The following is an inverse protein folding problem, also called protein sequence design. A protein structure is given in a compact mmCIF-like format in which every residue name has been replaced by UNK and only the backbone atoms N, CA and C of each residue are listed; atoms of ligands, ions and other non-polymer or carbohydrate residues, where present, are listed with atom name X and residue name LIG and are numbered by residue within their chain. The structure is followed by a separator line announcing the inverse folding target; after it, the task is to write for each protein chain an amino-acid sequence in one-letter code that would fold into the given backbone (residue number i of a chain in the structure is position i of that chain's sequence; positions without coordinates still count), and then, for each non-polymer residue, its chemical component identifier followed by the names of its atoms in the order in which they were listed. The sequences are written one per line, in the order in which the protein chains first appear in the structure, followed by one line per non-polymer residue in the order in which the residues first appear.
data_IF_280868030267
#
_entry.id   IF_280868030267
#
_cell.length_a   1.000
_cell.length_b   1.000
_cell.length_c   1.000
_cell.angle_alpha   90.00
_cell.angle_beta   90.00
_cell.angle_gamma   90.00
#
_symmetry.space_group_name_H-M   'P 1'
#
loop_
_entity.id
_entity.type
_entity.pdbx_description
1 polymer ?
#
# COMPACT_ATOMS: atom_id res chain seq x y z
N UNK A 1 -7.54 16.69 14.77
CA UNK A 1 -6.48 15.82 14.92
C UNK A 1 -5.45 15.61 14.28
N UNK A 2 -4.33 14.93 14.63
CA UNK A 2 -2.99 14.99 14.19
C UNK A 2 -2.51 13.36 14.13
N UNK A 3 -2.68 13.23 12.74
CA UNK A 3 -2.35 11.52 12.34
C UNK A 3 -0.78 11.59 12.49
N UNK A 4 0.00 10.53 12.93
CA UNK A 4 1.28 9.86 12.84
C UNK A 4 1.63 8.94 12.40
N UNK A 5 1.11 8.03 11.18
CA UNK A 5 0.92 7.27 10.44
C UNK A 5 -0.21 7.29 9.83
N UNK A 6 -0.29 6.93 8.24
CA UNK A 6 -0.85 6.44 7.42
C UNK A 6 -1.02 5.63 6.95
N UNK A 7 -2.12 4.45 6.68
CA UNK A 7 -1.43 3.39 5.60
C UNK A 7 -2.54 3.32 4.48
N UNK A 8 -2.04 3.69 3.45
CA UNK A 8 -2.71 3.36 1.93
C UNK A 8 -2.32 1.98 1.17
N UNK A 9 -3.17 1.29 1.25
CA UNK A 9 -3.36 0.45 0.80
C UNK A 9 -3.86 0.95 -1.35
N UNK A 10 -2.82 -0.11 -1.49
CA UNK A 10 -3.06 -0.15 -3.33
C UNK A 10 -3.47 -1.01 -3.98
N UNK A 11 -4.16 -1.06 -5.07
CA UNK A 11 -4.40 -2.19 -6.22
C UNK A 11 -3.37 -1.64 -8.10
N UNK A 12 -2.87 -0.62 -7.58
CA UNK A 12 -2.31 0.12 -8.65
C UNK A 12 -3.47 0.36 -10.02
N UNK A 13 -4.45 1.00 -9.45
CA UNK A 13 -5.62 1.22 -9.93
C UNK A 13 -5.11 3.07 -10.63
N UNK A 14 -6.06 3.65 -11.52
CA UNK A 14 -5.81 5.14 -11.01
C UNK A 14 -6.77 5.44 -10.25
N UNK A 15 -7.53 4.96 -9.21
CA UNK A 15 -8.32 4.91 -8.07
C UNK A 15 -7.41 4.88 -7.39
N UNK A 16 -6.81 4.10 -6.51
CA UNK A 16 -5.74 3.94 -5.88
C UNK A 16 -4.77 5.37 -5.59
N UNK A 17 -4.15 5.36 -7.30
CA UNK A 17 -3.07 6.44 -7.26
C UNK A 17 -3.92 8.07 -6.71
N UNK A 18 -5.11 7.78 -6.72
CA UNK A 18 -5.65 9.06 -6.15
C UNK A 18 -5.44 9.17 -5.20
N UNK A 19 -5.88 8.14 -3.98
CA UNK A 19 -6.08 8.67 -2.74
C UNK A 19 -4.21 8.21 -2.31
N UNK A 20 -3.23 7.55 -2.85
CA UNK A 20 -2.40 7.70 -2.64
C UNK A 20 -1.67 9.54 -2.80
N UNK A 21 -2.72 10.41 -3.70
CA UNK A 21 -2.10 11.72 -3.97
C UNK A 21 -3.02 12.53 -2.54
N UNK A 22 -3.95 12.20 -1.92
CA UNK A 22 -4.55 12.77 -1.01
C UNK A 22 -3.74 12.09 0.09
N UNK A 23 -3.52 10.89 0.64
CA UNK A 23 -2.71 10.28 1.36
C UNK A 23 -0.78 11.20 1.44
N UNK A 24 -0.63 11.14 0.47
CA UNK A 24 0.74 12.59 0.38
C UNK A 24 0.45 13.54 1.27
N UNK A 25 -0.75 14.10 0.43
CA UNK A 25 -1.07 15.78 1.49
C UNK A 25 -0.89 15.71 2.72
N UNK A 26 -1.70 14.73 3.47
CA UNK A 26 -1.86 14.31 4.55
C UNK A 26 -0.94 14.20 5.51
N UNK A 27 -0.20 13.28 4.91
CA UNK A 27 1.32 12.80 5.60
C UNK A 27 2.10 14.29 5.76
N UNK A 28 2.09 14.82 4.53
CA UNK A 28 3.08 16.37 4.74
C UNK A 28 2.74 17.27 5.80
N UNK A 29 0.93 17.58 5.69
CA UNK A 29 0.65 18.63 6.80
C UNK A 29 1.02 17.96 7.93
N UNK A 30 0.25 17.01 8.14
CA UNK A 30 0.94 16.02 9.97
C UNK A 30 2.41 15.77 10.02
N UNK A 31 2.89 15.87 9.15
CA UNK A 31 4.24 15.27 9.50
C UNK A 31 4.60 13.79 9.80
N UNK A 32 3.10 12.85 9.08
CA UNK A 32 3.16 11.50 9.23
C UNK A 32 3.75 10.89 8.43
N UNK A 33 4.25 9.21 9.63
CA UNK A 33 4.43 8.46 8.39
C UNK A 33 3.77 7.91 7.05
N UNK A 34 4.09 7.51 6.01
CA UNK A 34 3.44 6.83 5.33
C UNK A 34 3.41 5.49 4.90
N UNK A 35 2.69 4.45 4.89
CA UNK A 35 3.31 3.23 4.68
C UNK A 35 1.69 2.71 3.21
N UNK A 36 2.98 2.10 2.28
CA UNK A 36 2.04 2.06 1.20
C UNK A 36 1.80 0.55 0.92
N UNK A 37 0.91 -0.41 1.32
CA UNK A 37 0.53 -1.71 1.25
C UNK A 37 -0.21 -2.01 -0.31
N UNK A 38 0.76 -2.99 -0.49
CA UNK A 38 -0.34 -4.12 -1.87
C UNK A 38 -0.41 -5.69 -0.87
N UNK A 39 -1.68 -5.79 -1.33
CA UNK A 39 -2.21 -7.64 -1.05
C UNK A 39 -2.34 -8.06 -2.63
N UNK A 40 -1.56 -9.44 -2.07
CA UNK A 40 -1.30 -10.40 -3.48
C UNK A 40 -2.29 -11.34 -3.31
N UNK A 41 -3.20 -11.60 -4.18
CA UNK A 41 -4.39 -12.26 -3.81
C UNK A 41 -4.37 -13.57 -3.42
N UNK A 42 -3.33 -14.31 -4.47
CA UNK A 42 -2.72 -15.67 -5.06
C UNK A 42 -2.02 -16.29 -4.35
N UNK A 43 -1.67 -16.07 -3.32
CA UNK A 43 -0.20 -17.36 -2.49
C UNK A 43 -1.33 -17.36 -1.10
N UNK A 44 -1.26 -18.86 -1.09
CA UNK A 44 -1.44 -19.42 0.39
C UNK A 44 -0.13 -18.63 1.52
N UNK A 45 -0.66 -18.02 2.46
CA UNK A 45 -0.88 -17.18 3.39
C UNK A 45 0.36 -17.56 4.30
N UNK A 46 1.41 -16.65 4.27
CA UNK A 46 3.06 -16.67 5.02
C UNK A 46 3.83 -15.62 4.88
N UNK A 47 3.82 -14.77 5.29
CA UNK A 47 4.99 -14.01 5.58
C UNK A 47 5.00 -12.77 4.75
N UNK A 48 5.43 -11.53 5.66
CA UNK A 48 4.96 -10.21 5.54
C UNK A 48 6.65 -10.34 5.84
N UNK A 49 6.71 -9.01 4.36
CA UNK A 49 8.21 -8.24 4.16
C UNK A 49 7.96 -6.98 4.20
N UNK A 50 8.90 -6.73 5.24
CA UNK A 50 9.60 -5.32 6.04
C UNK A 50 10.46 -4.54 4.50
N UNK A 51 10.32 -3.68 3.85
CA UNK A 51 11.51 -2.96 3.62
C UNK A 51 11.30 -1.30 4.51
N UNK A 52 12.30 -1.47 5.91
CA UNK A 52 12.45 -0.31 6.78
C UNK A 52 12.54 0.92 6.45
N UNK A 53 13.57 0.84 5.43
CA UNK A 53 13.30 2.39 4.76
C UNK A 53 13.73 2.35 2.71
N UNK A 54 13.00 3.20 2.49
CA UNK A 54 13.71 3.84 0.94
C UNK A 54 14.82 4.34 1.14
N UNK A 55 15.58 3.91 -0.06
CA UNK A 55 16.74 4.62 -0.55
C UNK A 55 16.57 6.04 -0.25
N UNK A 56 17.48 7.18 0.52
CA UNK A 56 17.27 8.43 0.42
C UNK A 56 18.15 9.17 -1.06
N UNK A 57 18.49 8.37 -1.61
CA UNK A 57 19.00 8.82 -2.90
C UNK A 57 18.28 7.83 -3.89
N UNK A 58 17.94 8.59 -5.15
CA UNK A 58 17.40 8.36 -6.24
C UNK A 58 18.04 7.12 -7.00
N UNK A 59 18.86 6.12 -6.82
CA UNK A 59 19.57 5.50 -7.56
C UNK A 59 18.87 4.28 -7.66
N UNK A 60 18.81 3.90 -8.67
CA UNK A 60 17.38 3.01 -9.06
C UNK A 60 18.05 1.58 -8.45
N UNK A 61 17.42 0.60 -8.64
CA UNK A 61 16.40 -0.93 -8.38
C UNK A 61 18.55 -2.03 -8.19
N UNK A 62 18.76 -1.69 -8.99
CA UNK A 62 20.50 -2.65 -8.47
C UNK A 62 21.35 -2.25 -7.08
N UNK A 63 20.60 -1.39 -6.31
CA UNK A 63 20.97 -1.39 -5.12
C UNK A 63 19.79 -2.25 -4.11
N UNK A 64 18.45 -2.03 -4.15
CA UNK A 64 17.58 -2.60 -3.37
C UNK A 64 18.07 -4.18 -3.66
N UNK A 65 18.20 -5.00 -4.87
CA UNK A 65 18.42 -6.30 -4.59
C UNK A 65 19.73 -6.53 -4.41
N UNK A 66 20.83 -5.63 -3.75
CA UNK A 66 21.72 -6.55 -3.69
C UNK A 66 21.84 -6.12 -2.09
N UNK A 67 20.30 -5.73 -1.04
CA UNK A 67 20.29 -6.00 0.38
C UNK A 67 19.09 -6.73 1.01
N UNK A 68 18.63 -7.58 -0.04
CA UNK A 68 17.86 -8.74 0.14
C UNK A 68 18.85 -9.98 0.54
N UNK A 69 18.27 -10.61 1.74
CA UNK A 69 18.93 -11.64 2.20
C UNK A 69 19.49 -12.90 0.88
N UNK A 70 20.24 -13.44 1.08
CA UNK A 70 20.10 -14.65 0.15
C UNK A 70 19.56 -15.78 0.75
N UNK A 71 18.84 -16.18 0.27
CA UNK A 71 18.25 -17.37 0.64
C UNK A 71 18.60 -18.78 -0.16
N UNK A 72 18.93 -19.81 0.24
CA UNK A 72 19.46 -20.90 -0.70
C UNK A 72 18.29 -21.08 -1.98
N UNK A 73 18.64 -21.37 -3.29
CA UNK A 73 18.29 -21.67 -4.17
C UNK A 73 17.35 -22.70 -3.94
N UNK A 74 16.22 -22.73 -4.39
CA UNK A 74 14.54 -23.68 -4.03
C UNK A 74 14.20 -24.03 -2.37
N UNK A 75 14.52 -22.89 -1.99
CA UNK A 75 13.25 -22.57 -0.59
C UNK A 75 11.82 -22.16 -1.06
N UNK A 76 11.04 -22.16 -0.66
CA UNK A 76 9.41 -21.55 -0.97
C UNK A 76 9.76 -20.21 -1.26
N UNK A 77 10.53 -19.48 -0.91
CA UNK A 77 11.03 -18.23 -0.71
C UNK A 77 11.25 -17.39 -1.87
N UNK A 78 12.60 -18.22 -2.16
CA UNK A 78 13.12 -17.89 -3.69
C UNK A 78 11.87 -18.07 -4.76
N UNK A 79 11.07 -18.61 -4.60
CA UNK A 79 9.64 -18.78 -5.79
C UNK A 79 8.67 -17.64 -5.41
N UNK A 80 8.93 -17.00 -4.18
CA UNK A 80 7.94 -15.42 -3.42
C UNK A 80 8.49 -14.57 -4.42
N UNK A 81 9.66 -14.49 -4.38
CA UNK A 81 10.44 -13.36 -4.88
C UNK A 81 10.25 -12.66 -6.08
N UNK A 82 9.88 -13.16 -7.54
CA UNK A 82 9.31 -12.77 -8.06
C UNK A 82 8.22 -11.73 -7.99
N UNK A 83 7.32 -12.46 -7.85
CA UNK A 83 6.25 -11.61 -7.46
C UNK A 83 6.05 -10.46 -6.62
N UNK A 84 6.69 -10.65 -5.43
CA UNK A 84 6.92 -9.40 -4.47
C UNK A 84 8.39 -8.22 -4.70
N UNK A 85 9.08 -9.05 -5.50
CA UNK A 85 10.20 -7.83 -5.78
C UNK A 85 9.49 -6.87 -7.08
N UNK A 86 8.58 -7.49 -7.88
CA UNK A 86 8.06 -6.49 -9.29
C UNK A 86 7.16 -5.64 -8.09
N UNK A 87 6.01 -6.25 -7.34
CA UNK A 87 5.21 -5.28 -6.11
C UNK A 87 5.46 -4.34 -5.82
N UNK A 88 6.94 -4.55 -5.00
CA UNK A 88 7.65 -3.39 -4.19
C UNK A 88 8.82 -2.41 -5.51
N UNK A 89 8.82 -3.35 -6.47
CA UNK A 89 9.16 -2.02 -7.40
C UNK A 89 8.28 -0.94 -8.01
N UNK A 90 6.92 -1.32 -8.05
CA UNK A 90 5.78 -0.78 -8.39
C UNK A 90 4.98 0.42 -7.10
N UNK A 91 5.41 -0.17 -6.15
CA UNK A 91 4.77 0.53 -4.85
C UNK A 91 6.00 1.65 -4.81
N UNK A 92 7.48 1.98 -4.92
CA UNK A 92 8.46 2.57 -4.43
C UNK A 92 7.94 3.56 -5.81
N UNK A 93 8.09 3.38 -7.22
CA UNK A 93 7.89 4.15 -8.33
C UNK A 93 6.56 4.80 -7.93
N UNK A 94 5.27 4.70 -6.90
CA UNK A 94 4.34 5.37 -7.09
C UNK A 94 4.44 6.60 -5.80
N UNK A 95 5.17 6.66 -5.21
CA UNK A 95 5.74 7.91 -3.92
C UNK A 95 6.62 8.71 -4.73
N UNK A 96 6.11 10.21 -5.38
CA UNK A 96 7.07 11.45 -6.30
C UNK A 96 8.21 11.61 -5.39
N UNK A 97 9.13 11.72 -6.01
CA UNK A 97 10.98 12.43 -5.78
C UNK A 97 10.57 13.76 -4.55
N UNK A 98 9.52 14.22 -5.28
CA UNK A 98 8.95 15.44 -4.22
C UNK A 98 8.69 15.29 -2.70
N UNK A 99 8.17 13.94 -2.13
CA UNK A 99 7.85 14.02 -1.44
C UNK A 99 9.15 13.58 -0.02
N UNK A 100 9.29 14.20 0.31
CA UNK A 100 10.29 14.36 1.87
C UNK A 100 9.87 14.00 2.88
N UNK A 101 8.55 13.42 3.15
CA UNK A 101 7.88 12.45 4.58
C UNK A 101 8.66 11.58 4.51
N UNK A 102 8.42 10.50 5.68
CA UNK A 102 8.56 9.18 5.87
C UNK A 102 7.70 8.44 5.43
N UNK A 103 7.85 7.64 5.00
CA UNK A 103 7.92 6.18 3.99
C UNK A 103 8.46 4.99 4.09
N UNK A 104 7.50 4.09 3.91
CA UNK A 104 8.00 2.56 3.89
C UNK A 104 6.83 1.70 2.76
N UNK A 105 7.13 0.62 2.30
CA UNK A 105 6.33 0.12 0.98
C UNK A 105 6.25 -1.74 2.05
N UNK A 106 4.96 -2.38 1.65
CA UNK A 106 4.51 -3.35 2.66
C UNK A 106 3.91 -4.52 1.52
N UNK A 107 4.25 -4.96 1.06
CA UNK A 107 3.80 -6.86 0.26
C UNK A 107 3.28 -7.92 1.09
N UNK A 108 1.94 -8.14 1.23
CA UNK A 108 1.39 -9.00 1.90
C UNK A 108 0.65 -10.10 0.90
N UNK A 109 0.11 -11.09 1.26
CA UNK A 109 -0.72 -12.67 0.70
C UNK A 109 -1.90 -12.39 1.67
N UNK A 110 -3.15 -12.58 0.78
CA UNK A 110 -4.34 -13.33 1.24
C UNK A 110 -5.44 -12.28 0.87
N UNK A 111 -6.80 -12.28 1.65
CA UNK A 111 -7.95 -11.75 1.54
C UNK A 111 -7.36 -10.07 1.67
N UNK A 112 -7.80 -9.06 0.53
CA UNK A 112 -7.06 -7.81 0.63
C UNK A 112 -7.79 -7.19 2.03
N UNK A 113 -9.29 -6.55 2.06
CA UNK A 113 -9.66 -6.66 3.36
C UNK A 113 -9.20 -6.91 4.59
N UNK A 114 -9.10 -8.26 4.58
CA UNK A 114 -8.66 -8.89 5.82
C UNK A 114 -6.87 -8.27 6.19
N UNK A 115 -6.14 -8.45 4.82
CA UNK A 115 -4.78 -8.37 5.44
C UNK A 115 -4.64 -6.67 5.28
N UNK A 116 -5.68 -5.78 4.79
CA UNK A 116 -6.04 -4.03 5.29
C UNK A 116 -5.95 -4.34 6.71
N UNK A 117 -6.99 -4.85 7.33
CA UNK A 117 -7.13 -4.12 8.74
C UNK A 117 -6.09 -4.91 9.18
N UNK A 118 -6.02 -6.09 9.19
CA UNK A 118 -4.34 -6.65 10.29
C UNK A 118 -3.58 -5.98 10.37
N UNK A 119 -3.23 -5.33 8.48
CA UNK A 119 -1.51 -4.68 9.25
C UNK A 119 -2.23 -3.14 9.28
N UNK A 120 -3.39 -2.77 9.45
CA UNK A 120 -3.80 -1.40 10.17
C UNK A 120 -3.40 -1.58 11.59
N UNK A 121 -3.51 -2.56 12.66
CA UNK A 121 -3.50 -2.59 13.66
C UNK A 121 -2.29 -3.28 14.48
N UNK A 122 -1.39 -3.75 13.27
CA UNK A 122 -0.26 -4.35 13.61
C UNK A 122 0.78 -3.26 13.47
N UNK A 123 0.41 -2.53 12.65
CA UNK A 123 1.33 -1.06 12.46
C UNK A 123 0.55 0.12 13.15
N UNK A 124 -0.23 0.25 14.18
CA UNK A 124 -1.30 1.19 14.74
C UNK A 124 -1.03 2.36 14.00
N UNK A 125 -1.66 1.80 13.01
CA UNK A 125 -2.09 3.78 11.99
C UNK A 125 -3.18 3.91 12.47
N UNK A 126 -3.34 5.47 12.29
CA UNK A 126 -4.01 6.18 12.80
C UNK A 126 -5.31 6.30 11.61
N UNK A 127 -5.12 6.42 10.51
CA UNK A 127 -5.77 6.79 9.63
C UNK A 127 -5.64 5.53 8.13
N UNK A 128 -6.31 5.11 7.52
CA UNK A 128 -6.50 4.55 6.35
C UNK A 128 -7.21 5.32 5.52
N UNK A 129 -5.98 5.52 4.11
CA UNK A 129 -6.72 6.81 2.87
C UNK A 129 -6.76 5.28 1.86
N UNK A 130 -7.80 5.23 1.44
CA UNK A 130 -7.61 4.38 0.26
C UNK A 130 -9.28 4.51 -0.66
N UNK A 131 -9.15 4.05 -2.28
CA UNK A 131 -10.23 4.45 -3.17
C UNK A 131 -11.24 3.80 -2.64
N UNK A 132 -12.27 3.85 -3.52
CA UNK A 132 -13.76 3.92 -3.21
C UNK A 132 -14.09 2.52 -4.39
N UNK A 133 -13.62 2.22 -5.03
CA UNK A 133 -12.82 1.04 -6.23
C UNK A 133 -12.40 0.62 -6.28
N UNK A 134 -11.74 -0.28 -6.97
CA UNK A 134 -10.47 -1.10 -7.30
C UNK A 134 -10.21 -1.51 -8.75
N UNK A 135 -9.55 -2.16 -9.75
CA UNK A 135 -9.43 -2.36 -10.94
C UNK A 135 -11.00 -2.63 -11.99
N UNK A 136 -11.90 -3.69 -10.66
CA UNK A 136 -13.09 -3.44 -11.24
C UNK A 136 -14.28 -2.56 -11.26
N UNK A 137 -14.16 -0.87 -10.98
CA UNK A 137 -14.64 0.15 -11.69
C UNK A 137 -16.01 -0.47 -11.82
N UNK A 138 -16.84 -0.86 -11.05
CA UNK A 138 -18.24 -0.66 -11.10
C UNK A 138 -18.90 0.50 -10.28
N UNK A 139 -19.05 1.04 -11.74
CA UNK A 139 -19.85 2.75 -11.72
C UNK A 139 -21.42 3.11 -10.87
N UNK A 140 -21.79 1.82 -10.65
CA UNK A 140 -23.37 2.14 -9.99
C UNK A 140 -23.54 1.36 -8.60
N UNK A 141 -22.08 1.11 -8.13
CA UNK A 141 -21.77 0.60 -6.67
C UNK A 141 -21.30 2.06 -5.42
N UNK A 142 -21.82 2.42 -4.59
CA UNK A 142 -21.36 3.59 -4.00
C UNK A 142 -19.99 3.11 -2.82
N UNK A 143 -19.66 2.18 -3.08
CA UNK A 143 -18.36 1.35 -2.16
C UNK A 143 -18.07 -0.01 -2.62
N UNK A 144 -16.98 -0.37 -3.32
CA UNK A 144 -16.16 -1.55 -3.55
C UNK A 144 -16.20 -2.60 -2.68
N UNK A 145 -16.45 -3.73 -2.67
CA UNK A 145 -16.61 -4.53 -1.80
C UNK A 145 -15.24 -4.70 -0.85
N UNK A 146 -14.19 -4.61 -1.32
CA UNK A 146 -12.85 -4.20 -0.05
C UNK A 146 -12.72 -2.97 0.70
N UNK A 147 -13.26 -2.03 0.46
CA UNK A 147 -13.56 -0.80 1.36
C UNK A 147 -14.66 -0.82 2.03
N UNK A 148 -15.56 -1.59 1.11
CA UNK A 148 -16.73 -1.71 2.68
C UNK A 148 -16.64 -2.36 3.81
N UNK A 149 -15.53 -3.71 3.60
CA UNK A 149 -15.57 -4.27 4.42
C UNK A 149 -14.09 -3.97 5.28
N UNK A 150 -13.31 -2.82 4.72
CA UNK A 150 -12.34 -2.12 5.40
C UNK A 150 -12.96 -1.36 6.53
N UNK A 151 -13.91 -0.37 5.68
CA UNK A 151 -14.66 0.74 6.42
C UNK A 151 -15.28 0.21 7.96
N UNK A 152 -15.58 -1.04 7.54
CA UNK A 152 -16.35 -1.95 8.94
C UNK A 152 -15.52 -2.45 9.78
N UNK A 153 -14.74 -2.72 9.88
CA UNK A 153 -13.44 -3.76 10.61
C UNK A 153 -12.41 -2.74 10.61
N UNK A 154 -12.01 -1.21 10.34
CA UNK A 154 -10.81 -0.90 10.56
C UNK A 154 -10.64 -0.56 11.97
N UNK A 155 -9.48 -0.76 12.84
CA UNK A 155 -9.38 0.00 14.16
C UNK A 155 -8.94 1.30 14.14
N UNK A 156 -8.87 2.01 13.38
CA UNK A 156 -8.91 2.97 13.03
C UNK A 156 -9.75 4.22 11.74
N UNK A 157 -9.81 5.65 11.53
CA UNK A 157 -10.49 6.06 10.90
C UNK A 157 -10.31 5.73 9.45
N UNK A 158 -10.78 5.65 8.49
CA UNK A 158 -11.25 5.68 6.62
C UNK A 158 -11.57 6.77 6.11
N UNK A 159 -10.34 6.98 5.31
CA UNK A 159 -10.68 8.39 4.25
C UNK A 159 -10.99 7.35 2.96
N UNK A 160 -12.36 7.53 2.53
CA UNK A 160 -12.19 6.99 1.06
C UNK A 160 -12.60 7.59 0.03
N UNK A 161 -11.58 7.65 -1.19
CA UNK A 161 -11.59 8.93 -2.15
C UNK A 161 -12.59 8.21 -3.37
N UNK A 162 -12.88 9.03 -3.77
CA UNK A 162 -13.74 9.02 -4.79
C UNK A 162 -13.75 9.38 -6.35
N UNK A 163 -13.00 8.48 -7.42
CA UNK A 163 -13.24 8.77 -8.86
C UNK A 163 -14.43 10.54 -8.99
N UNK A 164 -14.27 10.89 -9.29
CA UNK A 164 -14.85 12.00 -9.63
C UNK A 164 -14.81 11.35 -11.51
N UNK A 165 -15.80 11.37 -12.24
CA UNK A 165 -15.75 11.55 -13.46
C UNK A 165 -15.78 12.91 -13.74
N UNK A 166 -15.28 13.78 -14.78
CA UNK A 166 -14.90 14.87 -15.20
C UNK A 166 -16.27 14.45 -16.34
N UNK A 167 -17.36 14.93 -15.81
CA UNK A 167 -18.28 15.14 -17.29
C UNK A 167 -17.72 15.76 -18.39
N UNK A 168 -17.71 14.75 -19.27
CA UNK A 168 -17.81 15.78 -20.61
C UNK A 168 -18.49 17.16 -21.36
#
# INVERSE_FOLDING_TARGET
MVYTHILVPTDFSPAAHRALMYALEEATQHQAKLTLLHVVQHQPATEVYYIKEAPQSGTGYAEFGAKLPSFPPGSPETVRRDYNDEALVQLHDLVPASFTGSWEVQVTAGNPAEAIVRTAAELEVDLIVMATHGRTGLQHVLLGSVAEKVVRHAPCPVLTVRQRERGA
#
